data_IF_415070802257
#
_entry.id   IF_415070802257
#
_cell.length_a   1.000
_cell.length_b   1.000
_cell.length_c   1.000
_cell.angle_alpha   90.00
_cell.angle_beta   90.00
_cell.angle_gamma   90.00
#
_symmetry.space_group_name_H-M   'P 1'
#
loop_
_entity.id
_entity.type
_entity.pdbx_description
1 polymer ?
#
# COMPACT_ATOMS: atom_id res chain seq x y z
N UNK A 1 -3.60 0.72 14.83
CA UNK A 1 -4.08 0.75 13.58
C UNK A 1 -4.84 -1.09 13.34
N UNK A 2 -5.26 -1.74 12.32
CA UNK A 2 -5.53 -2.14 11.71
C UNK A 2 -4.90 -3.31 11.27
N UNK A 3 -4.44 -4.83 11.33
CA UNK A 3 -3.43 -5.59 11.12
C UNK A 3 -4.15 -5.65 9.48
N UNK A 4 -3.05 -5.60 8.44
CA UNK A 4 -3.03 -6.14 6.95
C UNK A 4 -1.93 -7.37 6.72
N UNK A 5 -2.78 -8.23 6.08
CA UNK A 5 -1.81 -9.43 5.72
C UNK A 5 -1.79 -8.87 4.61
N UNK A 6 0.10 -9.35 4.17
CA UNK A 6 0.48 -9.40 3.07
C UNK A 6 1.09 -10.53 2.47
N UNK A 7 0.48 -11.30 1.75
CA UNK A 7 1.06 -12.64 1.26
C UNK A 7 1.97 -12.35 -0.28
N UNK A 8 3.24 -13.12 0.21
CA UNK A 8 4.12 -12.87 -0.88
C UNK A 8 4.24 -14.77 -1.51
N UNK A 9 4.38 -14.47 -3.15
CA UNK A 9 5.05 -16.03 -3.66
C UNK A 9 5.65 -15.72 -4.81
N UNK A 10 7.06 -17.05 -4.79
CA UNK A 10 7.18 -16.99 -6.06
C UNK A 10 6.32 -17.62 -7.21
N UNK A 11 6.36 -16.67 -8.11
CA UNK A 11 5.60 -17.19 -9.56
C UNK A 11 6.42 -18.80 -10.22
N UNK A 12 7.26 -18.86 -9.87
CA UNK A 12 8.46 -20.07 -10.51
C UNK A 12 8.15 -21.01 -9.55
N UNK A 13 7.98 -20.46 -8.11
CA UNK A 13 8.23 -21.91 -6.94
C UNK A 13 9.63 -22.10 -6.68
N UNK A 14 10.83 -21.66 -7.04
CA UNK A 14 11.99 -21.99 -6.63
C UNK A 14 12.23 -22.20 -5.58
N UNK A 15 13.00 -23.39 -5.16
CA UNK A 15 12.87 -23.60 -3.78
C UNK A 15 14.63 -22.79 -3.05
N UNK A 16 14.61 -21.71 -3.67
CA UNK A 16 15.68 -20.84 -3.07
C UNK A 16 15.40 -19.84 -1.40
N UNK A 17 15.85 -19.79 -1.08
CA UNK A 17 16.01 -18.37 -0.13
C UNK A 17 15.81 -17.07 -0.65
N UNK A 18 14.96 -16.56 -0.57
CA UNK A 18 14.77 -14.84 -0.79
C UNK A 18 14.39 -14.02 0.41
N UNK A 19 15.34 -12.66 0.31
CA UNK A 19 15.06 -11.80 1.02
C UNK A 19 14.33 -10.86 0.63
N UNK A 20 12.99 -10.38 1.34
CA UNK A 20 12.08 -9.33 1.36
C UNK A 20 12.38 -7.91 1.98
N UNK A 21 12.48 -6.70 1.64
CA UNK A 21 12.18 -5.73 2.09
C UNK A 21 10.87 -4.71 2.41
N UNK A 22 9.89 -4.47 2.97
CA UNK A 22 9.07 -3.93 2.73
C UNK A 22 8.64 -2.71 3.26
N UNK A 23 8.86 -1.86 2.70
CA UNK A 23 8.95 -0.04 2.95
C UNK A 23 7.51 0.54 2.98
N UNK A 24 7.02 1.27 4.15
CA UNK A 24 6.32 2.45 3.64
C UNK A 24 6.61 3.66 3.15
N UNK A 25 6.56 4.14 2.11
CA UNK A 25 6.80 5.77 1.35
C UNK A 25 5.86 6.79 0.79
N UNK A 26 6.22 7.43 0.05
CA UNK A 26 5.21 8.94 -0.46
C UNK A 26 4.65 8.20 -2.01
N UNK A 27 3.75 8.02 -2.23
CA UNK A 27 3.54 7.77 -3.34
C UNK A 27 4.35 8.21 -4.77
N UNK A 28 3.84 10.15 -4.31
CA UNK A 28 4.10 11.07 -5.19
C UNK A 28 6.00 10.64 -5.45
N UNK A 29 6.69 11.08 -6.75
CA UNK A 29 8.40 11.08 -6.48
C UNK A 29 8.34 12.35 -6.10
N UNK A 30 8.24 13.67 -6.01
CA UNK A 30 7.76 15.04 -5.34
C UNK A 30 8.46 15.32 -3.79
N UNK A 31 7.36 13.51 -3.29
CA UNK A 31 7.16 13.84 -1.82
C UNK A 31 8.29 13.17 -1.73
N UNK A 32 8.55 11.93 -2.19
CA UNK A 32 10.03 10.79 -2.13
C UNK A 32 10.96 11.76 -1.85
N UNK A 33 11.69 12.25 -2.59
CA UNK A 33 12.78 13.20 -2.69
C UNK A 33 12.59 14.14 -0.94
N UNK A 34 12.01 14.50 -0.18
CA UNK A 34 11.95 15.23 0.89
C UNK A 34 10.95 14.34 1.87
N UNK A 35 10.83 12.58 1.91
CA UNK A 35 10.33 11.73 2.43
C UNK A 35 10.48 12.52 4.16
N UNK A 36 11.99 12.94 4.17
CA UNK A 36 12.54 12.46 5.32
C UNK A 36 11.79 13.68 6.22
N UNK A 37 11.79 14.85 5.37
CA UNK A 37 10.58 15.89 6.09
C UNK A 37 9.83 15.86 6.82
N UNK A 38 8.67 15.04 6.13
CA UNK A 38 7.52 14.57 6.40
C UNK A 38 7.26 13.06 7.51
N UNK A 39 8.39 12.27 7.57
CA UNK A 39 8.51 11.68 8.58
C UNK A 39 9.25 12.37 10.02
N UNK A 40 9.95 13.40 10.07
CA UNK A 40 10.53 14.56 10.87
C UNK A 40 9.21 15.10 11.52
N UNK A 41 7.97 15.50 10.63
CA UNK A 41 7.15 16.03 11.16
C UNK A 41 5.85 15.25 11.72
N UNK A 42 5.58 14.06 10.67
CA UNK A 42 5.04 13.10 11.56
C UNK A 42 5.57 12.66 13.11
N UNK A 43 7.14 12.57 13.20
CA UNK A 43 7.80 12.07 14.40
C UNK A 43 7.66 13.14 15.52
N UNK A 44 7.08 14.33 15.26
CA UNK A 44 7.03 15.43 16.29
C UNK A 44 5.93 15.52 16.80
N UNK A 45 4.89 15.36 16.18
CA UNK A 45 3.29 14.86 16.93
C UNK A 45 3.41 13.77 17.67
N UNK A 46 3.66 13.06 17.59
CA UNK A 46 4.54 11.63 18.50
C UNK A 46 4.31 11.97 19.92
N UNK A 47 3.33 11.26 20.79
CA UNK A 47 3.46 11.49 22.26
C UNK A 47 4.72 10.97 22.97
N UNK A 48 5.55 9.71 22.25
CA UNK A 48 6.72 9.06 22.76
C UNK A 48 7.79 8.89 21.22
N UNK A 49 9.28 9.51 21.79
CA UNK A 49 9.86 9.70 20.87
C UNK A 49 10.63 8.20 20.18
N UNK A 50 9.89 6.92 20.70
CA UNK A 50 10.02 5.89 19.93
C UNK A 50 8.64 5.65 19.06
N UNK A 51 8.26 6.44 18.06
CA UNK A 51 6.92 5.63 17.70
C UNK A 51 7.90 5.34 16.25
N UNK A 52 6.92 3.96 15.60
CA UNK A 52 7.24 3.39 14.19
C UNK A 52 6.20 3.47 13.43
N UNK A 53 6.45 3.75 11.82
CA UNK A 53 5.70 3.88 11.12
C UNK A 53 4.78 2.63 10.60
N UNK A 54 5.87 1.29 10.90
CA UNK A 54 5.10 -0.12 10.60
C UNK A 54 5.50 -1.02 11.71
N UNK A 55 4.39 -1.98 12.34
CA UNK A 55 4.58 -2.25 13.51
C UNK A 55 5.35 -3.39 12.62
N UNK A 56 6.67 -4.29 13.74
CA UNK A 56 7.42 -5.39 13.52
C UNK A 56 8.42 -5.26 12.49
N UNK A 57 8.50 -3.92 12.41
CA UNK A 57 9.35 -3.44 11.85
C UNK A 57 10.83 -3.48 12.77
N UNK A 58 11.83 -4.10 11.82
CA UNK A 58 13.39 -3.74 12.38
C UNK A 58 13.72 -2.85 12.32
N UNK A 59 13.38 -1.68 10.89
CA UNK A 59 13.25 -0.16 11.00
C UNK A 59 12.12 0.24 11.06
N UNK A 60 12.47 1.95 10.97
CA UNK A 60 11.24 3.19 11.64
C UNK A 60 10.35 2.85 10.42
N UNK A 61 10.83 2.57 8.90
CA UNK A 61 9.51 3.02 8.21
C UNK A 61 9.28 1.41 6.97
N UNK A 62 10.47 -0.12 7.49
CA UNK A 62 10.39 -0.78 7.36
C UNK A 62 10.86 -2.44 7.44
N UNK A 63 10.31 -3.48 7.19
CA UNK A 63 10.42 -4.69 7.71
C UNK A 63 11.22 -5.13 6.61
N UNK A 64 12.63 -6.16 7.03
CA UNK A 64 13.21 -6.81 6.22
C UNK A 64 12.69 -8.57 7.10
N UNK A 65 13.13 -9.54 5.96
CA UNK A 65 12.37 -11.31 6.37
C UNK A 65 12.97 -11.72 5.41
N UNK A 66 13.61 -13.07 5.49
CA UNK A 66 13.19 -14.21 4.35
C UNK A 66 12.27 -14.82 4.16
N UNK A 67 12.60 -15.77 3.20
CA UNK A 67 11.30 -17.13 2.75
C UNK A 67 11.90 -17.92 1.84
N UNK A 68 11.19 -18.57 2.26
CA UNK A 68 11.57 -19.94 0.52
C UNK A 68 10.35 -19.78 -0.27
N UNK A 69 11.08 -19.85 -1.43
CA UNK A 69 10.31 -19.30 -2.77
C UNK A 69 9.13 -19.94 -3.24
N UNK A 70 9.37 -21.84 -2.92
CA UNK A 70 8.33 -22.68 -3.21
C UNK A 70 6.94 -22.57 -2.24
N UNK A 71 7.37 -22.15 -0.52
CA UNK A 71 6.73 -22.19 0.70
C UNK A 71 6.00 -20.93 0.32
N UNK A 72 6.10 -19.58 0.05
CA UNK A 72 5.97 -18.24 -0.30
C UNK A 72 6.15 -17.54 1.17
N UNK A 73 5.48 -16.49 1.56
CA UNK A 73 5.49 -15.85 2.84
C UNK A 73 4.34 -15.26 2.78
N UNK A 74 4.19 -15.20 4.53
CA UNK A 74 2.55 -14.43 4.89
C UNK A 74 2.51 -13.40 6.20
N UNK A 75 2.97 -12.22 5.98
CA UNK A 75 3.29 -11.18 7.06
C UNK A 75 1.83 -10.51 6.90
N UNK A 76 1.72 -10.57 8.64
CA UNK A 76 0.88 -9.10 9.17
C UNK A 76 1.62 -7.74 9.79
N UNK A 77 0.56 -6.89 9.18
CA UNK A 77 1.50 -5.70 9.61
C UNK A 77 0.20 -4.56 9.67
N UNK A 78 0.92 -3.68 10.77
CA UNK A 78 -0.12 -2.50 11.26
C UNK A 78 0.97 -1.18 10.52
N UNK A 79 0.09 -0.55 10.18
CA UNK A 79 0.38 0.85 9.99
C UNK A 79 -0.11 2.31 10.83
N UNK A 80 1.23 3.06 11.37
CA UNK A 80 0.84 3.69 12.33
C UNK A 80 0.54 5.47 12.22
N UNK A 81 1.10 5.33 10.80
CA UNK A 81 0.81 7.08 10.25
C UNK A 81 -1.12 7.06 9.25
N UNK A 82 -1.35 7.84 8.78
CA UNK A 82 -2.47 8.67 8.57
C UNK A 82 -2.03 9.13 7.50
N UNK A 83 -2.47 9.27 6.10
CA UNK A 83 -2.28 9.91 4.65
C UNK A 83 -2.38 11.65 5.18
N UNK A 84 -3.30 11.73 6.41
CA UNK A 84 -3.40 13.00 6.68
C UNK A 84 -2.73 13.97 7.46
N UNK A 85 -1.94 12.68 8.48
CA UNK A 85 -0.79 13.71 9.21
C UNK A 85 0.26 13.82 9.07
N UNK A 86 0.40 13.81 7.47
CA UNK A 86 1.27 14.58 6.94
C UNK A 86 1.45 15.98 6.59
N UNK A 87 0.17 16.57 7.18
CA UNK A 87 -0.42 18.11 6.51
C UNK A 87 -0.68 18.46 7.20
N UNK A 88 0.01 20.44 7.95
CA UNK A 88 -0.44 20.76 9.16
C UNK A 88 -1.80 21.40 8.89
N UNK A 89 -2.86 21.54 7.79
CA UNK A 89 -3.74 21.96 7.40
C UNK A 89 -4.80 20.83 7.55
N UNK A 90 -5.51 21.32 8.52
CA UNK A 90 -6.81 20.09 8.59
C UNK A 90 -7.52 20.34 7.80
N UNK A 91 -8.69 19.08 7.04
CA UNK A 91 -9.65 19.34 5.71
C UNK A 91 -9.31 19.25 4.86
N UNK A 92 -7.69 19.42 4.84
CA UNK A 92 -7.03 18.84 3.10
C UNK A 92 -7.35 17.44 3.01
N UNK A 93 -7.07 17.12 1.27
CA UNK A 93 -6.39 15.75 1.01
C UNK A 93 -5.42 14.75 1.82
N UNK A 94 -5.84 13.90 2.51
CA UNK A 94 -4.76 13.27 2.53
C UNK A 94 -2.97 12.90 1.24
N UNK A 95 -1.83 13.09 2.12
CA UNK A 95 -0.88 12.71 1.08
C UNK A 95 -0.98 11.41 0.70
N UNK A 96 -1.00 10.69 -0.37
CA UNK A 96 -0.89 9.79 -0.93
C UNK A 96 0.70 8.92 -0.81
N UNK A 97 0.42 7.52 -0.24
CA UNK A 97 1.48 7.09 0.61
C UNK A 97 1.28 5.58 -0.61
N UNK A 98 2.28 4.78 -0.34
CA UNK A 98 2.67 3.21 -1.22
C UNK A 98 3.56 2.26 -0.26
N UNK A 99 3.03 1.28 -0.43
CA UNK A 99 4.15 0.28 0.00
C UNK A 99 5.24 -0.13 -1.02
N UNK A 100 6.16 -0.21 -0.72
CA UNK A 100 7.26 -0.73 -1.45
C UNK A 100 7.79 -2.32 -1.19
N UNK A 101 8.03 -2.54 -1.95
CA UNK A 101 8.51 -4.12 -1.75
C UNK A 101 9.71 -4.29 -2.43
N UNK A 102 10.89 -4.51 -2.21
CA UNK A 102 12.10 -5.00 -2.86
C UNK A 102 12.42 -6.54 -2.05
N UNK A 103 12.58 -7.68 -3.67
CA UNK A 103 12.89 -8.95 -3.36
C UNK A 103 14.56 -9.68 -3.95
N UNK A 104 15.07 -10.05 -3.12
CA UNK A 104 16.33 -10.33 -3.87
C UNK A 104 16.70 -11.83 -3.10
N UNK A 105 17.08 -12.29 -4.41
CA UNK A 105 17.97 -14.33 -3.45
C UNK A 105 19.38 -13.76 -2.88
N UNK A 106 18.93 -14.79 -1.53
CA UNK A 106 19.22 -14.15 -0.31
C UNK A 106 21.24 -14.34 -0.73
N UNK A 107 21.52 -15.23 -1.49
CA UNK A 107 23.00 -15.78 -1.52
C UNK A 107 23.41 -15.56 -2.66
N UNK A 108 22.89 -14.82 -3.26
CA UNK A 108 23.40 -14.40 -4.82
C UNK A 108 24.73 -13.31 -4.66
N UNK A 109 25.73 -13.31 -5.24
CA UNK A 109 27.04 -12.28 -5.10
C UNK A 109 27.78 -12.52 -6.25
N UNK A 110 27.37 -11.26 -7.13
CA UNK A 110 26.66 -9.93 -7.22
C UNK A 110 25.07 -10.66 -7.45
N UNK A 111 24.24 -9.67 -6.91
CA UNK A 111 22.91 -9.60 -6.99
C UNK A 111 22.76 -9.45 -8.12
N UNK A 112 22.20 -10.31 -9.24
CA UNK A 112 22.11 -11.13 -10.16
C UNK A 112 20.66 -10.21 -10.81
N UNK A 113 19.69 -10.51 -10.08
CA UNK A 113 18.27 -9.92 -10.25
C UNK A 113 17.66 -9.29 -8.99
N UNK A 114 17.06 -7.98 -8.79
CA UNK A 114 16.20 -7.49 -7.57
C UNK A 114 14.89 -6.99 -8.67
N UNK A 115 13.66 -7.80 -7.74
CA UNK A 115 12.85 -7.63 -8.24
C UNK A 115 12.24 -6.34 -7.65
N UNK A 116 11.16 -5.36 -7.86
CA UNK A 116 10.68 -4.47 -7.02
C UNK A 116 9.40 -4.64 -7.66
N UNK A 117 8.18 -4.57 -6.32
CA UNK A 117 6.84 -4.12 -6.73
C UNK A 117 6.27 -2.69 -5.60
N UNK A 118 5.05 -2.36 -6.00
CA UNK A 118 4.53 -1.21 -5.11
C UNK A 118 3.06 -0.83 -5.43
N UNK A 119 2.29 -0.83 -3.87
CA UNK A 119 1.22 -0.54 -4.06
C UNK A 119 0.56 0.89 -3.89
N UNK A 120 -0.08 1.18 -4.21
CA UNK A 120 -0.27 2.73 -3.59
C UNK A 120 -1.64 2.50 -2.84
N UNK A 121 -1.21 3.54 -1.07
CA UNK A 121 -2.43 2.99 -0.17
C UNK A 121 -2.99 4.23 0.71
N UNK A 122 -3.74 4.28 0.79
CA UNK A 122 -4.46 5.84 1.63
C UNK A 122 -4.78 5.19 3.22
N UNK A 123 -4.19 6.20 3.82
CA UNK A 123 -4.73 5.01 5.01
C UNK A 123 -5.50 6.01 6.10
N UNK A 124 -6.18 5.62 6.68
CA UNK A 124 -7.23 6.31 7.85
C UNK A 124 -7.38 5.87 9.06
N UNK A 125 -8.54 6.93 9.96
CA UNK A 125 -8.88 6.73 10.75
C UNK A 125 -10.28 5.85 11.29
N UNK A 126 -10.08 4.91 12.23
CA UNK A 126 -11.40 4.15 12.16
C UNK A 126 -12.09 3.75 11.31
N UNK A 127 -13.32 3.80 10.82
CA UNK A 127 -14.08 3.24 9.45
C UNK A 127 -13.76 4.06 8.26
N UNK A 128 -12.83 4.84 8.42
CA UNK A 128 -13.03 5.90 7.10
C UNK A 128 -12.56 5.21 6.09
N UNK A 129 -12.08 4.05 5.80
CA UNK A 129 -11.50 3.63 4.72
C UNK A 129 -12.95 3.06 4.01
N UNK A 130 -13.94 2.43 5.10
CA UNK A 130 -14.89 1.80 4.24
C UNK A 130 -16.09 3.15 4.01
N UNK A 131 -16.28 4.01 5.00
CA UNK A 131 -17.30 5.43 4.24
C UNK A 131 -16.05 5.91 3.40
N UNK A 132 -15.37 5.60 2.84
CA UNK A 132 -14.65 6.39 1.43
C UNK A 132 -14.79 5.74 0.60
N UNK A 133 -14.75 4.21 0.80
CA UNK A 133 -15.58 2.71 -0.52
C UNK A 133 -17.07 2.98 -0.73
N UNK A 134 -18.12 4.11 0.60
CA UNK A 134 -19.04 3.82 0.14
C UNK A 134 -19.48 4.96 -0.65
N UNK A 135 -18.61 6.12 -0.44
CA UNK A 135 -18.96 7.40 -0.73
C UNK A 135 -18.61 7.51 -2.52
N UNK A 136 -17.65 6.37 -2.29
CA UNK A 136 -16.87 6.61 -4.05
C UNK A 136 -18.01 5.62 -4.96
N UNK A 137 -18.75 4.49 -3.99
CA UNK A 137 -19.38 3.77 -4.94
C UNK A 137 -20.30 4.38 -5.51
N UNK A 138 -21.24 5.11 -4.15
CA UNK A 138 -22.21 6.34 -4.53
C UNK A 138 -22.09 7.57 -5.87
N UNK A 139 -20.52 7.91 -5.73
CA UNK A 139 -20.52 8.87 -6.65
C UNK A 139 -20.77 8.31 -8.03
N UNK A 140 -20.19 7.02 -7.79
CA UNK A 140 -20.16 6.96 -9.45
C UNK A 140 -21.30 6.47 -10.17
N UNK A 141 -22.19 5.23 -8.71
CA UNK A 141 -23.60 5.31 -9.28
C UNK A 141 -24.39 6.55 -9.97
N UNK A 142 -24.05 7.68 -9.17
CA UNK A 142 -24.48 8.82 -9.74
C UNK A 142 -24.05 9.11 -10.90
N UNK A 143 -22.94 9.43 -11.41
CA UNK A 143 -21.73 9.30 -12.68
C UNK A 143 -22.76 8.31 -13.84
N UNK A 144 -22.93 7.61 -13.70
CA UNK A 144 -23.58 6.44 -14.11
C UNK A 144 -25.19 6.70 -14.69
N UNK A 145 -25.57 6.83 -13.90
CA UNK A 145 -27.12 7.30 -14.05
C UNK A 145 -27.13 8.58 -14.41
N UNK A 146 -26.34 9.64 -14.96
CA UNK A 146 -26.35 10.88 -15.89
C UNK A 146 -25.92 10.11 -17.39
N UNK A 147 -25.06 8.88 -17.44
CA UNK A 147 -25.05 8.21 -18.44
C UNK A 147 -25.77 7.24 -19.00
N UNK A 148 -26.74 6.82 -18.53
CA UNK A 148 -28.21 5.87 -18.99
C UNK A 148 -28.69 7.16 -19.58
N UNK A 149 -28.94 6.58 -20.76
CA UNK A 149 -29.72 7.68 -21.81
C UNK A 149 -31.40 7.15 -21.54
N UNK A 150 -32.08 7.70 -21.77
CA UNK A 150 -33.65 7.87 -21.99
C UNK A 150 -34.06 5.90 -22.13
N UNK A 151 -33.09 4.72 -22.11
CA UNK A 151 -34.16 3.86 -23.06
C UNK A 151 -33.54 2.72 -21.33
N UNK A 152 -33.06 3.55 -20.50
CA UNK A 152 -33.17 2.54 -19.12
C UNK A 152 -32.17 1.06 -19.23
N UNK A 153 -31.80 1.32 -20.30
CA UNK A 153 -30.38 -0.14 -20.39
C UNK A 153 -29.30 -0.05 -19.56
N UNK A 154 -29.01 -0.95 -18.68
CA UNK A 154 -27.79 -0.59 -17.73
C UNK A 154 -26.52 -1.18 -18.53
N UNK A 155 -25.58 0.00 -18.80
CA UNK A 155 -24.12 0.25 -19.29
C UNK A 155 -23.69 -1.08 -19.23
N UNK A 156 -22.61 -1.47 -20.56
CA UNK A 156 -21.92 -2.79 -20.15
C UNK A 156 -21.26 -2.37 -19.01
N UNK A 157 -20.32 -1.23 -18.90
CA UNK A 157 -19.52 -0.88 -18.02
C UNK A 157 -19.75 -1.71 -16.40
N UNK A 158 -21.03 -1.62 -15.95
CA UNK A 158 -21.74 -1.37 -15.32
C UNK A 158 -20.85 -2.82 -14.25
N UNK A 159 -20.59 -3.89 -14.95
CA UNK A 159 -19.93 -4.90 -14.11
C UNK A 159 -18.32 -4.46 -13.99
N UNK A 160 -17.33 -4.20 -14.85
CA UNK A 160 -16.31 -3.37 -14.66
C UNK A 160 -16.09 -2.71 -13.83
N UNK A 161 -17.40 -2.05 -13.35
CA UNK A 161 -16.70 -0.65 -12.25
C UNK A 161 -17.41 -1.20 -10.87
N UNK A 162 -17.65 -2.12 -10.82
CA UNK A 162 -18.47 -2.24 -9.55
C UNK A 162 -17.76 -3.28 -8.53
N UNK A 163 -16.51 -3.93 -9.07
CA UNK A 163 -15.92 -4.92 -8.24
C UNK A 163 -15.07 -4.55 -7.59
N UNK A 164 -15.26 -4.23 -6.13
CA UNK A 164 -14.44 -3.75 -5.36
C UNK A 164 -13.78 -5.34 -4.77
N UNK A 165 -12.26 -5.30 -5.28
CA UNK A 165 -12.23 -6.61 -3.91
C UNK A 165 -11.44 -6.33 -2.72
N UNK A 166 -11.44 -6.90 -1.71
CA UNK A 166 -10.85 -6.93 -0.74
C UNK A 166 -9.43 -6.88 -0.07
N UNK A 167 -8.86 -7.43 -1.47
CA UNK A 167 -7.30 -7.16 -1.58
C UNK A 167 -7.00 -7.14 -2.85
N UNK A 168 -5.52 -6.68 -2.95
CA UNK A 168 -5.55 -5.82 -3.85
C UNK A 168 -3.67 -6.96 -4.06
N UNK A 169 -3.56 -7.74 -5.87
CA UNK A 169 -2.91 -8.71 -6.33
C UNK A 169 -2.00 -7.12 -6.83
N UNK A 170 -0.74 -7.88 -7.01
CA UNK A 170 0.23 -6.78 -7.57
C UNK A 170 1.50 -8.17 -8.06
N UNK A 171 2.03 -8.07 -8.90
CA UNK A 171 2.66 -8.38 -9.50
C UNK A 171 4.34 -8.04 -10.02
N UNK A 172 5.35 -8.46 -10.29
CA UNK A 172 6.48 -7.98 -10.51
C UNK A 172 6.41 -6.88 -11.06
N UNK A 173 6.82 -5.56 -10.69
CA UNK A 173 7.76 -4.59 -12.73
C UNK A 173 9.40 -5.29 -12.78
N UNK A 174 9.64 -5.81 -13.84
CA UNK A 174 11.29 -5.76 -13.64
C UNK A 174 12.06 -4.11 -14.20
N UNK A 175 12.81 -4.32 -13.77
CA UNK A 175 13.92 -3.00 -12.84
C UNK A 175 14.58 -2.79 -14.10
#
# INVERSE_FOLDING_TARGET
GQFYNINVKDTDAMDVEITSIIKITFHDESHRKVASNYWKFWMSQQKHGQARAIDIANYFDSISFQWNGKAGASISIRFNCLSTDFSRIKGVKGIPLRLHMESRLTNDSPPASSESSFCRIKLFRDKGAERKNKDDARHIEKQLEKLRGKNGESHPLWLAFSQTQPYTIFCEIPS
#
